data_IF_283775177380
#
_entry.id   IF_283775177380
#
_cell.length_a   1.000
_cell.length_b   1.000
_cell.length_c   1.000
_cell.angle_alpha   90.00
_cell.angle_beta   90.00
_cell.angle_gamma   90.00
#
_symmetry.space_group_name_H-M   'P 1'
#
loop_
_entity.id
_entity.type
_entity.pdbx_description
1 polymer ?
#
# COMPACT_ATOMS: atom_id res chain seq x y z
N UNK A 1 5.96 36.25 -3.66
CA UNK A 1 3.97 36.31 -3.87
C UNK A 1 4.04 35.40 -4.98
N UNK A 2 3.21 34.06 -4.99
CA UNK A 2 3.34 33.08 -5.62
C UNK A 2 1.87 33.41 -6.43
N UNK A 3 1.29 33.82 -7.32
CA UNK A 3 -0.02 34.14 -7.60
C UNK A 3 -0.49 33.18 -8.88
N UNK A 4 -1.29 32.73 -8.48
CA UNK A 4 -1.91 31.32 -9.72
C UNK A 4 -2.78 31.86 -10.05
N UNK A 5 -2.41 32.51 -11.29
CA UNK A 5 -3.34 32.47 -12.88
C UNK A 5 -3.80 30.93 -13.16
N UNK A 6 -4.92 30.67 -12.52
CA UNK A 6 -5.65 29.64 -13.90
C UNK A 6 -6.20 30.52 -15.14
N UNK A 7 -4.62 30.43 -15.76
CA UNK A 7 -5.45 30.52 -17.14
C UNK A 7 -4.93 29.29 -17.86
N UNK A 8 -6.28 28.85 -18.62
CA UNK A 8 -6.73 27.82 -19.82
C UNK A 8 -5.85 27.52 -20.71
N UNK A 9 -5.07 27.20 -20.55
CA UNK A 9 -4.13 26.90 -22.00
C UNK A 9 -4.82 25.73 -22.61
N UNK A 10 -5.24 26.28 -23.68
CA UNK A 10 -6.01 24.76 -24.65
C UNK A 10 -4.97 24.74 -25.75
N UNK A 11 -4.01 23.87 -25.60
CA UNK A 11 -3.14 23.41 -26.48
C UNK A 11 -3.91 22.62 -27.38
N UNK A 12 -4.05 22.51 -28.27
CA UNK A 12 -4.71 22.23 -29.43
C UNK A 12 -3.96 22.52 -30.85
N UNK A 13 -3.33 22.82 -31.47
CA UNK A 13 -2.84 22.90 -32.76
C UNK A 13 -0.90 22.28 -32.84
N UNK A 14 -0.79 21.49 -33.55
CA UNK A 14 0.53 20.82 -33.68
C UNK A 14 1.58 22.04 -34.70
N UNK A 15 2.41 22.58 -33.93
CA UNK A 15 3.30 23.17 -34.69
C UNK A 15 4.76 22.86 -34.82
N UNK A 16 5.46 21.91 -34.78
CA UNK A 16 6.67 21.86 -35.29
C UNK A 16 7.71 22.31 -34.14
N UNK A 17 8.53 21.21 -33.49
CA UNK A 17 9.84 21.50 -32.97
C UNK A 17 10.35 22.79 -33.16
N UNK A 18 10.69 23.19 -31.96
CA UNK A 18 11.70 23.85 -31.21
C UNK A 18 11.24 24.10 -29.55
N UNK A 19 12.42 23.50 -28.91
CA UNK A 19 12.68 23.88 -27.51
C UNK A 19 11.41 24.75 -26.81
N UNK A 20 10.72 24.46 -26.23
CA UNK A 20 9.67 25.12 -24.79
C UNK A 20 10.38 24.45 -23.57
N UNK A 21 11.44 24.83 -22.85
CA UNK A 21 11.66 25.03 -21.99
C UNK A 21 10.99 25.81 -21.02
N UNK A 22 9.79 26.11 -20.47
CA UNK A 22 9.18 27.15 -20.04
C UNK A 22 9.03 26.77 -18.26
N UNK A 23 10.26 26.75 -18.13
CA UNK A 23 10.29 26.93 -16.46
C UNK A 23 9.37 27.50 -15.79
N UNK A 24 7.92 26.96 -15.27
CA UNK A 24 7.56 27.70 -13.81
C UNK A 24 8.40 27.42 -12.77
N UNK A 25 9.33 28.84 -13.06
CA UNK A 25 10.12 28.50 -11.33
C UNK A 25 9.67 29.55 -10.20
N UNK A 26 9.20 28.54 -9.61
CA UNK A 26 8.17 29.39 -8.51
C UNK A 26 9.20 29.82 -7.02
N UNK A 27 8.97 30.95 -7.28
CA UNK A 27 9.64 31.49 -5.21
C UNK A 27 8.80 30.73 -4.21
N UNK A 28 9.83 30.37 -3.02
CA UNK A 28 9.18 29.78 -1.64
C UNK A 28 8.74 31.26 -1.19
N UNK A 29 7.38 30.14 -0.84
CA UNK A 29 6.58 31.45 0.40
C UNK A 29 5.65 32.23 -0.09
N UNK A 30 4.27 31.69 -0.02
CA UNK A 30 2.64 32.59 -0.39
C UNK A 30 1.98 32.02 -1.64
N UNK A 31 0.86 31.52 -1.56
CA UNK A 31 0.39 31.10 -2.26
C UNK A 31 -1.08 32.09 -2.33
N UNK A 32 -2.21 32.71 -3.52
CA UNK A 32 -3.05 33.50 -3.81
C UNK A 32 -3.61 32.97 -5.14
N UNK A 33 -4.30 32.89 -4.79
CA UNK A 33 -5.47 32.65 -6.17
C UNK A 33 -6.10 33.98 -6.83
N UNK A 34 -6.02 34.11 -7.93
CA UNK A 34 -6.48 35.10 -9.00
C UNK A 34 -7.37 34.42 -9.76
N UNK A 35 -8.66 34.83 -10.13
CA UNK A 35 -9.32 34.60 -11.06
C UNK A 35 -9.77 36.07 -12.14
N UNK A 36 -9.16 35.57 -13.40
CA UNK A 36 -9.52 36.39 -14.52
C UNK A 36 -10.71 35.89 -15.12
N UNK A 37 -11.53 36.75 -16.16
CA UNK A 37 -12.52 36.53 -17.02
C UNK A 37 -12.08 36.73 -18.28
N UNK A 38 -11.86 36.15 -19.13
CA UNK A 38 -11.06 36.50 -20.73
C UNK A 38 -12.17 35.70 -21.43
N UNK A 39 -12.90 34.72 -21.23
CA UNK A 39 -14.18 33.54 -22.34
C UNK A 39 -15.36 32.99 -21.71
N UNK A 40 -15.91 32.79 -22.55
CA UNK A 40 -17.80 31.87 -22.35
C UNK A 40 -17.47 31.07 -21.65
N UNK A 41 -16.46 30.56 -21.47
CA UNK A 41 -16.47 29.19 -20.58
C UNK A 41 -17.14 29.11 -19.35
N UNK A 42 -17.92 28.55 -18.88
CA UNK A 42 -18.12 28.69 -17.37
C UNK A 42 -16.89 29.21 -16.19
N UNK A 43 -17.29 29.91 -15.85
CA UNK A 43 -16.40 30.65 -14.81
C UNK A 43 -15.67 29.68 -14.11
N UNK A 44 -14.12 29.90 -13.91
CA UNK A 44 -13.69 28.65 -12.89
C UNK A 44 -14.38 28.82 -11.37
N UNK A 45 -14.93 30.11 -10.73
CA UNK A 45 -15.55 29.67 -9.57
C UNK A 45 -16.13 29.18 -9.80
N UNK A 46 -17.39 28.93 -10.52
CA UNK A 46 -18.11 28.60 -10.58
C UNK A 46 -18.52 26.66 -10.66
N UNK A 47 -17.15 26.06 -11.22
CA UNK A 47 -17.02 24.86 -11.25
C UNK A 47 -16.39 24.69 -9.94
N UNK A 48 -15.23 25.53 -9.52
CA UNK A 48 -15.17 25.24 -7.82
C UNK A 48 -16.05 25.38 -6.83
N UNK A 49 -17.21 25.98 -7.14
CA UNK A 49 -18.58 26.51 -6.15
C UNK A 49 -19.17 25.24 -5.75
N UNK A 50 -19.06 24.30 -7.07
CA UNK A 50 -19.86 23.02 -7.34
C UNK A 50 -18.83 21.73 -7.16
N UNK A 51 -17.84 22.39 -6.93
CA UNK A 51 -17.22 20.92 -6.92
C UNK A 51 -16.69 20.61 -5.25
N UNK A 52 -16.44 21.56 -4.42
CA UNK A 52 -16.23 21.74 -3.15
C UNK A 52 -17.02 22.70 -2.29
N UNK A 53 -17.25 22.11 -0.98
CA UNK A 53 -17.96 22.86 0.16
C UNK A 53 -17.52 24.59 0.34
N UNK A 54 -16.14 24.42 0.40
CA UNK A 54 -15.29 25.38 0.78
C UNK A 54 -15.52 26.16 0.51
N UNK A 55 -15.86 26.46 -1.17
CA UNK A 55 -15.87 27.33 -2.24
C UNK A 55 -17.47 27.97 -2.14
N UNK A 56 -18.01 26.29 -2.01
CA UNK A 56 -19.95 26.82 -1.96
C UNK A 56 -20.18 27.77 -1.04
N UNK A 57 -19.30 27.89 -0.15
CA UNK A 57 -19.18 28.40 1.50
C UNK A 57 -19.92 30.21 1.39
N UNK A 58 -21.19 30.94 2.06
CA UNK A 58 -21.47 31.87 2.02
C UNK A 58 -20.21 32.60 2.56
N UNK A 59 -19.08 32.09 2.97
CA UNK A 59 -18.22 33.41 3.57
C UNK A 59 -17.48 33.58 2.19
N UNK A 60 -17.64 32.84 1.11
CA UNK A 60 -16.47 33.05 -0.43
C UNK A 60 -17.36 33.92 -1.19
N UNK A 61 -17.40 35.36 -1.35
CA UNK A 61 -17.61 36.43 -2.40
C UNK A 61 -17.06 36.38 -3.32
N UNK A 62 -16.85 36.19 -4.70
CA UNK A 62 -16.30 36.06 -5.68
C UNK A 62 -16.23 37.25 -6.57
N UNK A 63 -16.99 38.54 -6.24
CA UNK A 63 -16.94 39.75 -6.31
C UNK A 63 -15.73 40.16 -7.60
N UNK A 64 -16.25 40.94 -8.74
CA UNK A 64 -15.06 41.69 -9.74
C UNK A 64 -13.49 42.74 -8.76
N UNK A 65 -12.29 41.99 -8.82
CA UNK A 65 -11.47 42.70 -7.74
C UNK A 65 -11.61 42.59 -6.79
N UNK A 66 -11.99 41.48 -5.96
CA UNK A 66 -11.82 40.95 -5.05
C UNK A 66 -10.18 40.65 -4.63
N UNK A 67 -9.99 40.48 -2.94
CA UNK A 67 -8.65 40.76 -2.73
C UNK A 67 -8.16 38.68 -3.16
N UNK A 68 -7.04 38.72 -3.00
CA UNK A 68 -6.48 37.40 -3.79
C UNK A 68 -6.69 36.27 -2.36
N UNK A 69 -7.48 35.11 -2.38
CA UNK A 69 -8.11 34.62 -1.32
C UNK A 69 -6.47 33.70 -0.70
N UNK A 70 -6.12 34.00 0.53
CA UNK A 70 -5.22 33.32 0.88
C UNK A 70 -5.02 32.28 1.46
N UNK A 71 -4.87 31.11 1.03
CA UNK A 71 -4.45 29.76 0.99
C UNK A 71 -2.97 29.59 1.85
N UNK A 72 -3.19 28.18 2.57
CA UNK A 72 -1.64 28.14 3.26
C UNK A 72 -1.05 26.82 2.99
N UNK A 73 -2.19 25.99 2.35
CA UNK A 73 -1.02 24.80 1.92
C UNK A 73 -0.10 25.48 0.47
N UNK A 74 0.89 24.73 0.62
CA UNK A 74 2.03 24.36 -0.86
C UNK A 74 1.35 24.24 -1.80
N UNK A 75 2.27 24.52 -3.28
CA UNK A 75 1.72 24.22 -4.63
C UNK A 75 1.88 22.97 -4.91
N UNK A 76 2.66 22.31 -4.40
CA UNK A 76 2.94 20.22 -4.83
C UNK A 76 1.39 20.25 -4.09
N UNK A 77 0.79 20.27 -3.51
CA UNK A 77 -1.22 19.90 -2.74
C UNK A 77 -1.91 20.85 -3.76
N UNK A 78 -2.08 22.24 -3.24
CA UNK A 78 -2.82 22.84 -4.30
C UNK A 78 -3.01 22.63 -5.44
N UNK A 79 -1.89 22.61 -6.36
CA UNK A 79 -2.22 22.54 -7.60
C UNK A 79 -2.40 21.09 -8.24
N UNK A 80 -1.98 19.90 -7.82
CA UNK A 80 -3.12 19.08 -8.34
C UNK A 80 -4.75 18.96 -7.79
N UNK A 81 -4.70 19.65 -6.54
CA UNK A 81 -5.73 19.23 -5.93
C UNK A 81 -7.08 20.70 -6.96
N UNK A 82 -6.66 21.16 -7.27
CA UNK A 82 -7.01 22.59 -8.19
C UNK A 82 -7.45 22.02 -9.48
N UNK A 83 -6.31 21.15 -10.31
CA UNK A 83 -6.70 20.41 -11.15
C UNK A 83 -7.77 19.20 -11.65
N UNK A 84 -7.62 18.39 -10.44
CA UNK A 84 -8.58 17.55 -10.32
C UNK A 84 -10.20 18.07 -10.21
N UNK A 85 -11.04 19.23 -9.35
CA UNK A 85 -11.55 19.87 -8.91
C UNK A 85 -12.50 20.40 -10.06
N UNK A 86 -10.93 20.87 -11.38
CA UNK A 86 -11.41 22.07 -12.38
C UNK A 86 -11.28 20.54 -13.89
N UNK A 87 -11.87 19.77 -13.71
CA UNK A 87 -11.40 18.40 -14.51
C UNK A 87 -10.05 18.69 -15.46
N UNK A 88 -8.97 19.25 -15.01
CA UNK A 88 -8.16 19.11 -15.99
C UNK A 88 -7.25 17.56 -15.53
N UNK A 89 -6.13 17.53 -16.51
CA UNK A 89 -5.13 16.77 -16.64
C UNK A 89 -4.52 16.55 -15.51
N UNK A 90 -4.43 15.72 -14.21
CA UNK A 90 -3.59 15.27 -13.09
C UNK A 90 -1.85 14.81 -13.83
N UNK A 91 -1.17 15.69 -13.06
CA UNK A 91 0.13 15.41 -13.20
C UNK A 91 0.40 14.09 -12.77
N UNK A 92 1.74 13.22 -13.08
CA UNK A 92 2.10 11.62 -12.30
C UNK A 92 2.42 12.12 -11.29
N UNK A 93 1.75 11.34 -9.73
CA UNK A 93 2.74 11.21 -8.61
C UNK A 93 3.84 10.82 -8.82
N UNK A 94 4.62 11.69 -7.91
CA UNK A 94 6.51 11.47 -7.85
C UNK A 94 6.48 11.05 -6.21
N UNK A 95 5.68 11.14 -5.70
CA UNK A 95 6.21 11.08 -3.66
C UNK A 95 4.88 10.93 -3.60
N UNK A 96 4.60 9.90 -2.25
CA UNK A 96 3.42 9.90 -1.31
C UNK A 96 2.86 10.95 -0.66
N UNK A 97 3.89 11.73 -0.25
CA UNK A 97 3.67 13.12 0.70
C UNK A 97 2.58 13.73 0.09
N UNK A 98 2.92 13.88 -1.17
CA UNK A 98 2.25 14.95 -2.19
C UNK A 98 0.95 14.86 -2.10
N UNK A 99 0.71 13.06 -2.68
CA UNK A 99 -0.53 12.32 -2.49
C UNK A 99 -1.57 12.77 -1.01
N UNK A 100 -0.58 12.43 -0.13
CA UNK A 100 -1.27 12.60 1.16
C UNK A 100 -1.82 14.09 1.24
N UNK A 101 -1.25 14.92 1.17
CA UNK A 101 -1.63 16.00 1.06
C UNK A 101 -2.50 16.46 0.15
N UNK A 102 -2.59 16.33 -0.62
CA UNK A 102 -4.04 16.41 -1.55
C UNK A 102 -5.50 15.61 -0.97
N UNK A 103 -5.24 14.64 -0.77
CA UNK A 103 -6.24 14.07 -0.23
C UNK A 103 -6.79 14.47 1.27
N UNK A 104 -5.66 14.75 2.02
CA UNK A 104 -5.92 15.08 3.06
C UNK A 104 -6.77 16.88 2.94
N UNK A 105 -6.43 17.58 1.71
CA UNK A 105 -6.56 18.35 1.58
C UNK A 105 -8.01 19.07 1.22
N UNK A 106 -8.25 17.98 0.16
CA UNK A 106 -9.84 17.38 -0.63
C UNK A 106 -10.87 17.16 0.71
N UNK A 107 -10.67 16.30 1.24
CA UNK A 107 -10.99 16.53 2.84
C UNK A 107 -11.73 17.09 3.71
N UNK A 108 -10.67 18.61 3.85
CA UNK A 108 -11.10 19.75 4.50
C UNK A 108 -12.21 20.57 3.61
N UNK A 109 -11.83 20.67 2.14
CA UNK A 109 -12.51 21.42 1.41
C UNK A 109 -13.90 20.64 1.27
N UNK A 110 -13.91 19.70 1.34
CA UNK A 110 -15.42 18.52 0.80
C UNK A 110 -15.35 18.39 -0.53
N UNK A 111 -14.22 18.35 -0.80
CA UNK A 111 -14.52 18.24 -2.53
C UNK A 111 -14.41 16.19 -2.96
N UNK A 112 -15.33 15.94 -2.62
CA UNK A 112 -15.64 14.19 -2.30
C UNK A 112 -14.80 13.72 -3.78
N UNK A 113 -15.52 14.52 -5.17
CA UNK A 113 -15.07 13.61 -6.64
C UNK A 113 -13.31 13.80 -6.32
N UNK A 114 -12.79 14.75 -5.73
CA UNK A 114 -11.01 14.58 -5.68
C UNK A 114 -11.30 13.49 -5.06
N UNK A 115 -11.43 13.07 -3.64
CA UNK A 115 -11.17 12.17 -3.15
C UNK A 115 -11.29 10.68 -3.63
N UNK A 116 -12.50 10.71 -4.41
CA UNK A 116 -12.89 9.27 -5.39
C UNK A 116 -11.52 9.59 -6.28
N UNK A 117 -11.02 10.24 -7.08
CA UNK A 117 -10.00 9.90 -8.08
C UNK A 117 -8.84 9.90 -6.75
N UNK A 118 -8.62 9.99 -6.12
CA UNK A 118 -7.32 9.61 -5.37
C UNK A 118 -7.55 8.28 -4.76
N UNK A 119 -8.42 8.04 -4.57
CA UNK A 119 -8.83 6.18 -4.00
C UNK A 119 -8.36 5.57 -5.64
N UNK A 120 -8.89 6.10 -6.38
CA UNK A 120 -8.42 5.47 -7.50
C UNK A 120 -6.80 5.69 -8.11
N UNK A 121 -6.33 6.23 -7.59
CA UNK A 121 -5.02 6.56 -7.85
C UNK A 121 -4.01 5.69 -6.69
N UNK A 122 -4.36 5.49 -5.22
CA UNK A 122 -3.33 4.72 -4.71
C UNK A 122 -3.40 3.26 -4.83
N UNK A 123 -4.31 2.72 -5.58
CA UNK A 123 -4.04 1.41 -5.84
C UNK A 123 -2.90 1.27 -7.58
N UNK A 124 -2.51 2.50 -7.51
CA UNK A 124 -1.26 2.62 -8.96
C UNK A 124 0.21 1.42 -8.32
N UNK A 125 0.60 0.63 -9.22
CA UNK A 125 1.62 -0.44 -8.59
C UNK A 125 2.44 0.37 -8.48
N UNK A 126 2.89 1.82 -8.63
CA UNK A 126 3.98 2.76 -7.97
C UNK A 126 3.95 3.03 -6.45
N UNK A 127 2.99 2.95 -6.17
CA UNK A 127 2.39 2.97 -4.61
C UNK A 127 1.90 1.78 -3.81
N UNK A 128 1.73 0.51 -4.41
CA UNK A 128 1.79 -0.22 -3.66
C UNK A 128 2.75 -1.19 -3.26
N UNK A 129 4.06 -0.11 -3.39
CA UNK A 129 5.12 -0.48 -3.27
C UNK A 129 5.37 -0.09 -1.90
N UNK A 130 4.66 0.67 -1.10
CA UNK A 130 4.90 1.08 0.19
C UNK A 130 3.21 1.02 0.36
N UNK A 131 2.49 -0.78 0.93
CA UNK A 131 1.97 -1.28 0.73
C UNK A 131 0.97 -0.93 2.57
N UNK A 132 1.90 -0.59 3.41
CA UNK A 132 1.38 0.00 4.99
C UNK A 132 0.70 1.39 4.84
N UNK A 133 1.48 2.15 3.93
CA UNK A 133 0.79 3.73 3.75
C UNK A 133 -0.41 3.42 2.85
N UNK A 134 -0.61 2.63 2.14
CA UNK A 134 -1.85 2.68 1.35
C UNK A 134 -3.05 1.94 2.11
N UNK A 135 -2.41 0.97 3.13
CA UNK A 135 -3.71 0.70 4.12
C UNK A 135 -3.67 1.83 5.30
N UNK A 136 -2.81 2.09 5.42
CA UNK A 136 -3.06 3.45 6.27
C UNK A 136 -4.16 4.27 5.95
N UNK A 137 -3.87 4.67 4.79
CA UNK A 137 -4.93 6.00 4.35
C UNK A 137 -6.17 4.88 4.08
N UNK A 138 -6.12 4.06 3.73
CA UNK A 138 -7.90 2.93 2.98
C UNK A 138 -8.44 3.05 4.40
N UNK A 139 -7.66 2.45 5.20
CA UNK A 139 -8.80 2.09 6.98
C UNK A 139 -9.06 3.42 7.18
N UNK A 140 -8.07 4.83 6.91
CA UNK A 140 -8.46 6.40 7.83
C UNK A 140 -9.54 6.20 6.63
N UNK A 141 -9.87 6.26 5.89
CA UNK A 141 -11.32 6.39 4.72
C UNK A 141 -12.30 5.35 4.92
N UNK A 142 -12.43 4.47 4.98
CA UNK A 142 -12.98 3.32 5.23
C UNK A 142 -13.08 2.74 3.41
N UNK A 143 -12.00 2.49 2.69
CA UNK A 143 -11.69 2.30 1.81
C UNK A 143 -11.35 0.66 2.03
N UNK A 144 -12.33 -0.41 2.29
CA UNK A 144 -12.03 -1.78 2.42
C UNK A 144 -11.28 -2.70 1.60
N UNK A 145 -12.12 -2.47 0.21
CA UNK A 145 -11.60 -2.72 -1.00
C UNK A 145 -9.52 -2.87 -1.53
N UNK A 146 -9.18 -1.37 -1.33
CA UNK A 146 -8.51 -0.75 -1.20
C UNK A 146 -7.08 -1.25 0.12
N UNK A 147 -8.15 -1.88 1.26
CA UNK A 147 -7.31 -1.82 2.31
C UNK A 147 -6.73 -3.17 2.63
N UNK A 148 -8.14 -3.80 1.48
CA UNK A 148 -7.66 -5.66 1.48
C UNK A 148 -6.71 -5.79 0.35
N UNK A 149 -6.69 -4.92 -0.56
CA UNK A 149 -5.66 -5.24 -1.74
C UNK A 149 -4.49 -4.67 -1.19
N UNK A 150 -4.22 -3.62 -0.78
CA UNK A 150 -2.86 -3.08 0.07
C UNK A 150 -2.54 -4.25 0.98
N UNK A 151 -3.53 -5.12 1.39
CA UNK A 151 -3.06 -6.05 2.71
C UNK A 151 -2.02 -7.46 1.94
N UNK A 152 -2.65 -7.70 0.89
CA UNK A 152 -2.27 -8.83 0.46
C UNK A 152 -0.34 -8.22 0.00
N UNK A 153 -0.52 -7.27 -0.73
CA UNK A 153 0.94 -6.50 -0.65
C UNK A 153 1.90 -6.88 0.24
N UNK A 154 1.13 -6.40 1.90
CA UNK A 154 1.94 -6.47 2.91
C UNK A 154 2.52 -7.96 3.68
N UNK A 155 2.20 -9.13 3.00
CA UNK A 155 2.68 -10.37 3.43
C UNK A 155 4.17 -10.04 2.73
N UNK A 156 4.72 -9.76 2.43
CA UNK A 156 5.93 -9.70 1.83
C UNK A 156 6.71 -8.97 2.88
N UNK A 157 6.07 -8.02 3.81
CA UNK A 157 6.80 -7.18 4.84
C UNK A 157 7.17 -7.83 6.42
N UNK A 158 7.87 -7.38 7.03
CA UNK A 158 8.10 -7.48 8.26
C UNK A 158 7.67 -6.64 8.79
N UNK A 159 6.71 -6.52 9.90
CA UNK A 159 6.14 -5.68 10.73
C UNK A 159 6.93 -4.91 11.91
N UNK A 160 7.71 -5.99 12.07
CA UNK A 160 8.93 -5.57 13.65
C UNK A 160 9.82 -5.14 12.54
N UNK A 161 9.97 -4.72 11.62
CA UNK A 161 11.54 -3.71 11.14
C UNK A 161 11.13 -2.57 11.53
N UNK A 162 12.33 -1.83 12.09
CA UNK A 162 12.25 -0.05 12.18
C UNK A 162 11.95 0.50 11.09
N UNK A 163 12.04 0.28 9.78
CA UNK A 163 11.86 1.33 8.70
C UNK A 163 10.29 1.35 8.53
N UNK A 164 9.41 0.01 9.22
CA UNK A 164 8.09 0.02 9.32
C UNK A 164 7.50 0.94 9.99
N UNK A 165 8.15 1.51 11.02
CA UNK A 165 7.10 2.35 12.73
C UNK A 165 6.61 3.35 11.73
N UNK A 166 6.75 4.36 11.38
CA UNK A 166 6.46 5.14 11.09
C UNK A 166 5.30 5.17 10.38
N UNK A 167 5.44 4.01 9.38
CA UNK A 167 3.91 3.99 8.76
C UNK A 167 2.79 3.10 9.89
N UNK A 168 2.86 2.13 10.75
CA UNK A 168 2.96 1.69 11.38
C UNK A 168 2.16 2.84 12.30
N UNK A 169 2.26 3.75 12.45
CA UNK A 169 2.25 4.81 13.50
C UNK A 169 0.75 5.81 13.27
N UNK A 170 0.91 5.71 11.69
CA UNK A 170 -0.25 6.16 10.54
C UNK A 170 -1.19 5.35 11.17
N UNK A 171 -1.67 4.38 11.10
CA UNK A 171 -2.77 3.25 11.09
C UNK A 171 -3.47 3.15 12.21
N UNK A 172 -4.84 3.49 11.81
CA UNK A 172 -5.68 2.83 13.40
C UNK A 172 -5.30 1.98 14.44
N UNK A 173 -5.35 2.42 15.41
CA UNK A 173 -5.32 1.34 16.60
C UNK A 173 -6.25 -0.06 15.45
N UNK A 174 -7.34 0.04 15.61
CA UNK A 174 -7.93 -1.12 15.27
C UNK A 174 -8.15 -1.62 13.98
N UNK A 175 -7.70 -0.80 12.91
CA UNK A 175 -6.88 -1.43 11.84
C UNK A 175 -5.32 -2.50 11.89
N UNK A 176 -4.71 -1.66 12.57
CA UNK A 176 -3.27 -2.37 13.30
C UNK A 176 -3.63 -3.71 13.98
N UNK A 177 -4.50 -4.03 15.00
CA UNK A 177 -4.97 -5.29 15.64
C UNK A 177 -5.48 -6.32 14.81
N UNK A 178 -6.08 -5.54 13.72
CA UNK A 178 -6.48 -6.61 12.61
C UNK A 178 -5.69 -7.02 11.92
N UNK A 179 -4.63 -6.29 11.33
CA UNK A 179 -3.35 -6.49 10.91
C UNK A 179 -2.31 -7.93 11.38
N UNK A 180 -2.35 -7.71 12.97
CA UNK A 180 -1.29 -8.00 13.85
C UNK A 180 -1.82 -9.77 13.80
N UNK A 181 -3.59 -9.78 13.90
CA UNK A 181 -4.11 -10.74 14.14
C UNK A 181 -4.15 -11.67 13.54
N UNK A 182 -3.94 -11.02 11.24
CA UNK A 182 -4.42 -11.66 10.76
C UNK A 182 -2.87 -12.72 10.46
N UNK A 183 -1.50 -11.87 10.90
CA UNK A 183 -0.57 -12.56 10.76
C UNK A 183 -0.31 -13.60 11.59
N UNK A 184 -0.92 -13.36 12.55
CA UNK A 184 -0.87 -14.68 13.24
C UNK A 184 -1.73 -15.69 13.36
N UNK A 185 -2.98 -15.70 12.71
CA UNK A 185 -3.44 -16.60 12.21
C UNK A 185 -3.18 -17.43 11.20
N UNK A 186 -2.68 -15.88 9.78
CA UNK A 186 -1.95 -17.09 8.70
C UNK A 186 -0.79 -18.43 9.81
N UNK A 187 0.09 -17.77 10.59
CA UNK A 187 0.87 -18.40 11.39
C UNK A 187 0.49 -19.67 11.83
N UNK A 188 -0.44 -19.59 12.69
CA UNK A 188 -1.61 -20.46 13.73
C UNK A 188 -1.85 -21.53 12.81
N UNK A 189 -2.43 -20.74 11.48
CA UNK A 189 -3.23 -22.17 10.44
C UNK A 189 -2.39 -22.93 10.03
N UNK A 190 -1.17 -21.92 9.52
CA UNK A 190 0.07 -22.47 8.95
C UNK A 190 0.86 -24.18 10.02
N UNK A 191 1.24 -23.99 10.99
CA UNK A 191 1.32 -24.25 12.18
C UNK A 191 0.06 -25.82 12.70
N UNK A 192 -0.80 -25.22 12.18
CA UNK A 192 -2.07 -26.41 12.24
C UNK A 192 -1.45 -27.24 11.42
N UNK A 193 -1.91 -26.93 10.25
CA UNK A 193 -1.78 -27.53 9.01
C UNK A 193 -0.51 -28.35 8.73
N UNK A 194 1.24 -28.14 9.44
CA UNK A 194 2.02 -28.78 9.45
C UNK A 194 2.27 -29.44 10.36
N UNK A 195 1.57 -29.94 11.54
CA UNK A 195 1.34 -30.69 12.46
C UNK A 195 1.24 -31.95 11.65
N UNK A 196 1.58 -33.04 11.61
CA UNK A 196 1.28 -34.07 11.22
C UNK A 196 -0.28 -34.72 12.54
N UNK A 197 -0.75 -35.32 11.93
CA UNK A 197 -1.83 -36.22 13.35
C UNK A 197 -0.79 -37.99 13.74
N UNK A 198 0.05 -37.07 14.42
CA UNK A 198 1.10 -37.86 15.67
C UNK A 198 2.19 -38.32 15.31
N UNK A 199 2.46 -39.56 16.43
CA UNK A 199 3.83 -39.16 16.52
C UNK A 199 4.42 -40.25 14.83
N UNK A 200 5.51 -39.47 14.67
CA UNK A 200 6.14 -39.95 13.39
C UNK A 200 7.09 -41.54 13.26
N UNK A 201 6.17 -42.50 12.66
CA UNK A 201 6.47 -43.68 12.38
C UNK A 201 6.99 -44.03 11.56
N UNK A 202 8.40 -44.40 11.31
CA UNK A 202 8.88 -44.92 9.52
C UNK A 202 8.07 -45.40 9.06
N UNK A 203 7.80 -45.31 7.53
CA UNK A 203 6.73 -46.00 6.88
C UNK A 203 7.06 -46.86 6.12
N UNK A 204 8.80 -47.20 6.59
CA UNK A 204 9.02 -48.74 6.39
C UNK A 204 8.77 -49.55 7.10
N UNK A 205 8.94 -49.27 8.84
CA UNK A 205 9.13 -50.60 9.76
C UNK A 205 8.35 -50.16 10.82
N UNK A 206 7.33 -49.59 10.88
CA UNK A 206 6.77 -48.75 12.11
C UNK A 206 7.14 -48.06 13.35
N UNK A 207 8.47 -48.31 13.52
CA UNK A 207 9.08 -47.98 14.54
C UNK A 207 8.73 -46.34 14.56
N UNK A 208 8.26 -46.26 15.85
CA UNK A 208 8.27 -44.49 15.95
C UNK A 208 10.22 -43.64 16.39
N UNK A 209 10.13 -42.81 15.45
CA UNK A 209 11.17 -42.21 14.63
C UNK A 209 10.87 -40.41 15.85
N UNK A 210 12.33 -40.49 16.78
CA UNK A 210 12.63 -38.89 17.84
C UNK A 210 11.76 -37.84 16.18
N UNK A 211 11.57 -36.99 17.01
CA UNK A 211 10.64 -35.59 16.40
C UNK A 211 11.47 -34.46 16.72
N UNK A 212 12.89 -34.50 17.02
CA UNK A 212 13.53 -33.64 17.15
C UNK A 212 13.73 -32.21 15.86
N UNK A 213 14.71 -32.94 15.08
CA UNK A 213 14.60 -32.41 13.57
C UNK A 213 13.58 -31.84 13.27
N UNK A 214 12.53 -32.44 13.18
CA UNK A 214 11.25 -32.14 12.35
C UNK A 214 10.46 -30.70 13.17
N UNK A 215 11.06 -30.70 14.51
CA UNK A 215 10.32 -29.75 15.50
C UNK A 215 11.11 -28.60 15.01
N UNK A 216 12.58 -28.02 14.52
CA UNK A 216 13.56 -27.54 14.98
C UNK A 216 13.02 -27.50 13.35
N UNK A 217 13.06 -27.81 12.30
CA UNK A 217 12.52 -27.18 11.22
C UNK A 217 11.33 -26.53 11.19
N UNK A 218 9.98 -27.12 11.85
CA UNK A 218 8.79 -26.06 11.90
C UNK A 218 8.81 -24.74 12.61
N UNK A 219 9.93 -25.39 13.78
CA UNK A 219 10.14 -23.95 14.40
C UNK A 219 11.03 -22.64 13.48
N UNK A 220 11.90 -22.92 12.59
CA UNK A 220 12.77 -22.55 11.84
C UNK A 220 11.52 -21.64 10.51
N UNK A 221 10.52 -22.65 10.08
CA UNK A 221 9.49 -21.70 9.17
C UNK A 221 8.51 -21.26 10.21
N UNK A 222 7.78 -21.04 11.13
CA UNK A 222 7.10 -20.42 12.03
C UNK A 222 7.92 -19.18 12.19
N UNK A 223 9.18 -19.00 12.36
CA UNK A 223 9.74 -17.78 12.74
C UNK A 223 9.66 -17.45 11.11
N UNK A 224 10.28 -17.71 10.05
CA UNK A 224 10.09 -17.05 9.08
C UNK A 224 8.60 -16.60 8.45
N UNK A 225 7.67 -17.05 8.47
CA UNK A 225 6.32 -16.97 8.64
C UNK A 225 5.77 -15.77 9.20
N UNK A 226 6.52 -15.48 10.88
CA UNK A 226 6.18 -14.64 11.66
C UNK A 226 6.79 -13.05 11.09
N UNK A 227 8.08 -13.35 10.71
CA UNK A 227 8.67 -12.45 10.09
C UNK A 227 8.46 -12.18 8.48
N UNK A 228 8.55 -12.83 8.07
CA UNK A 228 7.68 -12.59 6.39
C UNK A 228 6.56 -13.61 6.28
N UNK A 229 5.09 -12.94 6.27
CA UNK A 229 4.04 -14.30 5.96
C UNK A 229 3.46 -14.56 4.32
N UNK A 230 4.20 -14.34 4.07
CA UNK A 230 4.86 -14.20 2.21
C UNK A 230 4.90 -15.55 2.16
N UNK A 231 4.29 -16.30 0.88
CA UNK A 231 4.80 -17.65 0.42
C UNK A 231 5.87 -17.96 -0.04
N UNK A 232 6.39 -16.22 -0.57
CA UNK A 232 7.59 -16.42 -1.58
C UNK A 232 9.10 -17.46 -1.03
N UNK A 233 9.15 -16.81 0.22
CA UNK A 233 10.29 -17.05 0.86
C UNK A 233 10.81 -18.50 0.75
N UNK A 234 9.42 -18.87 1.83
CA UNK A 234 8.69 -20.96 2.33
C UNK A 234 8.86 -21.53 0.92
N UNK A 235 8.64 -20.76 -0.46
CA UNK A 235 8.31 -21.86 -1.61
C UNK A 235 9.63 -21.49 -2.27
N UNK A 236 11.00 -20.81 -1.79
CA UNK A 236 12.24 -20.72 -2.84
C UNK A 236 12.55 -21.46 -2.62
N UNK A 237 13.98 -21.58 -3.60
CA UNK A 237 15.28 -22.72 -3.05
C UNK A 237 16.33 -22.46 -1.67
N UNK A 238 16.06 -21.28 -1.25
CA UNK A 238 16.60 -20.94 0.10
C UNK A 238 16.33 -22.12 0.77
N UNK A 239 14.86 -22.58 1.25
CA UNK A 239 14.79 -23.38 1.78
C UNK A 239 15.59 -24.42 2.51
N UNK A 240 16.23 -24.84 0.81
CA UNK A 240 16.97 -26.02 1.04
C UNK A 240 18.19 -25.95 1.61
N UNK A 241 18.58 -24.88 1.33
CA UNK A 241 19.61 -24.67 2.40
C UNK A 241 19.86 -24.56 3.73
N UNK A 242 18.66 -24.78 4.14
CA UNK A 242 18.15 -24.14 5.81
C UNK A 242 19.14 -25.36 6.54
N UNK A 243 19.90 -26.10 7.59
CA UNK A 243 20.60 -26.62 8.22
C UNK A 243 19.80 -27.23 9.02
N UNK A 244 18.32 -26.71 9.56
CA UNK A 244 17.50 -27.31 9.80
C UNK A 244 16.74 -28.46 9.15
N UNK A 245 16.69 -27.83 7.40
CA UNK A 245 15.81 -28.84 6.42
C UNK A 245 17.13 -29.82 6.42
N UNK A 246 18.07 -29.89 5.99
CA UNK A 246 19.35 -30.78 5.68
C UNK A 246 19.58 -31.86 7.03
N UNK A 247 19.25 -31.33 8.34
CA UNK A 247 19.24 -32.47 9.31
C UNK A 247 17.77 -33.01 9.21
N UNK A 248 17.07 -32.59 8.75
CA UNK A 248 15.76 -33.20 8.67
C UNK A 248 15.27 -34.21 8.05
N UNK A 249 16.03 -33.76 6.44
CA UNK A 249 16.01 -34.96 5.26
C UNK A 249 17.36 -35.90 5.88
N UNK A 250 18.44 -35.74 6.56
CA UNK A 250 19.23 -36.62 6.54
C UNK A 250 19.01 -37.54 7.87
N UNK A 251 17.88 -37.32 8.57
CA UNK A 251 17.46 -38.26 9.79
C UNK A 251 16.90 -39.65 9.09
N UNK A 252 17.72 -40.41 9.37
CA UNK A 252 17.37 -42.28 8.89
C UNK A 252 16.67 -42.77 10.68
N UNK A 253 15.98 -43.72 9.90
CA UNK A 253 15.16 -44.68 10.68
C UNK A 253 16.25 -45.66 11.48
N UNK A 254 16.23 -45.74 13.01
CA UNK A 254 17.55 -46.85 13.78
C UNK A 254 16.96 -48.02 13.08
N UNK A 255 15.87 -48.69 12.82
CA UNK A 255 14.98 -49.86 12.44
C UNK A 255 16.03 -50.65 11.11
N UNK A 256 15.59 -49.73 10.09
CA UNK A 256 15.52 -49.94 8.68
C UNK A 256 16.61 -49.02 7.77
N UNK A 257 16.99 -47.98 8.31
CA UNK A 257 17.90 -47.28 7.35
C UNK A 257 17.56 -46.22 6.57
N UNK A 258 16.20 -46.28 6.52
CA UNK A 258 15.65 -45.81 5.59
C UNK A 258 15.50 -44.28 5.70
N UNK A 259 15.64 -43.54 4.92
CA UNK A 259 15.35 -41.93 5.14
C UNK A 259 13.49 -41.59 5.80
N UNK A 260 13.45 -40.70 7.11
CA UNK A 260 11.93 -40.47 7.65
C UNK A 260 11.45 -39.79 7.09
N UNK A 261 12.02 -38.27 6.04
CA UNK A 261 11.36 -37.19 5.49
C UNK A 261 11.59 -37.57 4.22
N UNK A 262 11.06 -37.90 3.21
CA UNK A 262 11.19 -37.45 1.59
C UNK A 262 11.24 -35.79 1.18
N UNK A 263 12.05 -35.59 0.50
CA UNK A 263 12.04 -34.53 0.24
C UNK A 263 11.22 -33.64 -0.56
N UNK A 264 10.57 -34.24 -1.52
CA UNK A 264 9.33 -33.85 -2.31
C UNK A 264 8.17 -34.08 -1.28
N UNK A 265 7.76 -34.67 -0.61
CA UNK A 265 6.48 -34.92 0.25
C UNK A 265 6.70 -33.38 1.01
N UNK A 266 7.72 -33.28 1.76
CA UNK A 266 7.60 -31.98 2.91
C UNK A 266 7.62 -30.57 2.03
N UNK A 267 8.17 -30.67 0.88
CA UNK A 267 8.07 -29.34 -0.16
C UNK A 267 6.44 -29.42 -0.23
N UNK A 268 6.04 -30.25 -1.06
CA UNK A 268 4.55 -30.35 -1.39
C UNK A 268 3.60 -29.95 -0.06
N UNK A 269 3.96 -30.77 1.19
CA UNK A 269 2.86 -30.40 2.21
C UNK A 269 3.36 -28.70 2.74
N UNK A 270 4.26 -28.40 2.45
CA UNK A 270 4.29 -26.92 3.03
C UNK A 270 3.92 -25.92 1.95
N UNK A 271 4.04 -26.32 0.46
CA UNK A 271 3.86 -25.55 -0.66
C UNK A 271 1.73 -25.65 -0.45
N UNK A 272 0.84 -26.86 -0.23
CA UNK A 272 -0.24 -27.30 0.27
C UNK A 272 -0.86 -26.26 1.75
N UNK A 273 -0.04 -26.06 2.38
CA UNK A 273 -0.35 -25.50 3.54
C UNK A 273 -0.46 -24.01 3.59
N UNK A 274 0.82 -23.62 2.55
CA UNK A 274 0.57 -22.27 2.77
C UNK A 274 -0.85 -22.01 1.61
N UNK A 275 -0.86 -22.69 0.19
CA UNK A 275 -1.81 -22.35 -0.44
C UNK A 275 -3.64 -21.85 -0.01
N UNK A 276 -3.23 -22.88 1.34
CA UNK A 276 -4.77 -22.76 2.21
C UNK A 276 -4.70 -21.34 2.98
N UNK A 277 -3.62 -21.36 3.17
CA UNK A 277 -3.65 -19.96 3.99
C UNK A 277 -4.41 -18.32 3.62
N UNK A 278 -5.11 -17.25 4.23
CA UNK A 278 -6.28 -16.31 4.11
C UNK A 278 -5.31 -15.29 3.65
N UNK A 279 -5.52 -15.34 2.37
CA UNK A 279 -4.70 -13.77 1.53
C UNK A 279 -4.97 -12.44 1.98
N UNK A 280 -6.13 -12.06 2.62
CA UNK A 280 -6.28 -10.67 2.73
C UNK A 280 -6.50 -10.86 4.36
N UNK A 281 -6.72 -9.22 5.49
CA UNK A 281 -7.44 -9.14 6.72
C UNK A 281 -8.45 -9.31 7.19
#
# INVERSE_FOLDING_TARGET
MTTFFLQYLHDGVPKSRSNISSYIQLPRCGCHLIFSRRHPIPSPISVLRRTTTFFASPSFTFEPNSKPVPIREHDPVLEPLLRIVSGLAIPPWRVFDDLEGVLSLAGTWGARGAVDVMRASITAPVFLREPLRVYAIATRFRWDEEADLASRYRLELSLHDEQHQEALRRIPTCALVRLFKFHRKRRDEFRVGMRGEGLVMCVGCGKVVDAEAWAALLWRMFWEIDASPSRDRLCSLEVEEWEEMERCLGQKCTGCGRAVYERLEVLEKVRRCLADLPDTV
#
